data_IF_632423250740
#
_entry.id   IF_632423250740
#
_cell.length_a   1.000
_cell.length_b   1.000
_cell.length_c   1.000
_cell.angle_alpha   90.00
_cell.angle_beta   90.00
_cell.angle_gamma   90.00
#
_symmetry.space_group_name_H-M   'P 1'
#
loop_
_entity.id
_entity.type
_entity.pdbx_description
1 polymer ?
#
# COMPACT_ATOMS: atom_id res chain seq x y z
N UNK A 1 3.94 7.02 -84.40
CA UNK A 1 5.11 8.73 -84.72
C UNK A 1 3.99 8.73 -83.46
N UNK A 2 4.66 8.74 -82.62
CA UNK A 2 5.04 10.00 -81.74
C UNK A 2 4.66 11.00 -81.36
N UNK A 3 4.09 11.70 -80.13
CA UNK A 3 4.39 12.99 -79.62
C UNK A 3 3.65 12.42 -78.17
N UNK A 4 3.74 12.59 -77.04
CA UNK A 4 4.90 13.34 -75.84
C UNK A 4 4.48 14.66 -75.96
N UNK A 5 3.14 14.23 -74.93
CA UNK A 5 2.77 15.54 -73.85
C UNK A 5 2.90 14.81 -72.40
N UNK A 6 3.79 15.64 -71.78
CA UNK A 6 4.17 15.36 -69.86
C UNK A 6 3.24 16.46 -69.79
N UNK A 7 2.09 16.28 -68.84
CA UNK A 7 1.52 17.15 -67.78
C UNK A 7 2.30 16.49 -66.21
N UNK A 8 2.97 17.13 -65.76
CA UNK A 8 3.90 17.37 -64.14
C UNK A 8 2.98 17.17 -63.07
N UNK A 9 3.40 15.65 -62.74
CA UNK A 9 2.32 15.17 -61.42
C UNK A 9 2.97 15.86 -60.20
N UNK A 10 2.24 16.67 -59.71
CA UNK A 10 2.64 17.39 -58.56
C UNK A 10 2.66 16.16 -57.60
N UNK A 11 3.50 15.44 -56.93
CA UNK A 11 3.03 14.38 -55.57
C UNK A 11 3.19 15.34 -54.63
N UNK A 12 1.88 16.01 -54.19
CA UNK A 12 1.29 16.32 -52.81
C UNK A 12 0.99 14.86 -51.71
N UNK A 13 2.27 14.98 -51.47
CA UNK A 13 2.65 14.06 -50.14
C UNK A 13 1.74 14.22 -48.97
N UNK A 14 0.57 13.90 -49.22
CA UNK A 14 -0.21 13.57 -47.70
C UNK A 14 0.70 13.07 -47.05
N UNK A 15 1.31 13.45 -46.38
CA UNK A 15 1.68 13.27 -44.63
C UNK A 15 -0.11 12.95 -44.20
N UNK A 16 -0.05 12.02 -43.98
CA UNK A 16 -1.34 11.20 -42.98
C UNK A 16 -0.78 11.68 -41.93
N UNK A 17 -1.55 12.76 -41.18
CA UNK A 17 -1.25 13.40 -39.86
C UNK A 17 -2.08 11.82 -39.01
N UNK A 18 -0.06 11.04 -38.42
CA UNK A 18 -0.68 10.09 -37.29
C UNK A 18 -1.63 10.87 -35.97
N UNK A 19 -2.83 10.86 -36.12
CA UNK A 19 -3.40 10.97 -35.00
C UNK A 19 -3.23 9.85 -34.40
N UNK A 20 -2.89 10.44 -33.32
CA UNK A 20 -2.11 9.40 -32.07
C UNK A 20 -3.67 9.44 -31.32
N UNK A 21 -3.89 8.18 -31.63
CA UNK A 21 -5.11 7.86 -30.93
C UNK A 21 -4.43 8.11 -29.25
N UNK A 22 -4.88 9.02 -28.43
CA UNK A 22 -5.11 9.61 -27.16
C UNK A 22 -5.86 8.31 -26.72
N UNK A 23 -4.99 6.97 -26.31
CA UNK A 23 -5.67 6.05 -25.75
C UNK A 23 -6.63 6.46 -24.13
N UNK A 24 -7.52 7.02 -24.33
CA UNK A 24 -7.79 7.41 -22.77
C UNK A 24 -7.36 6.08 -22.05
N UNK A 25 -6.31 6.35 -21.28
CA UNK A 25 -5.03 5.52 -20.46
C UNK A 25 -6.22 5.19 -19.43
N UNK A 26 -7.03 4.40 -19.31
CA UNK A 26 -8.42 3.14 -18.63
C UNK A 26 -7.02 2.46 -17.64
N UNK A 27 -6.91 3.25 -16.50
CA UNK A 27 -6.15 2.76 -15.50
C UNK A 27 -6.53 1.22 -15.33
N UNK A 28 -4.94 0.85 -15.91
CA UNK A 28 -4.84 -1.10 -15.80
C UNK A 28 -5.80 -1.54 -14.80
N UNK A 29 -6.72 -2.29 -15.29
CA UNK A 29 -7.64 -3.31 -14.25
C UNK A 29 -6.26 -3.97 -13.35
N UNK A 30 -6.61 -3.80 -11.90
CA UNK A 30 -5.12 -4.53 -11.17
C UNK A 30 -5.22 -6.16 -11.50
N UNK A 31 -3.48 -5.90 -12.12
CA UNK A 31 -3.35 -7.21 -12.38
C UNK A 31 -3.22 -7.72 -11.63
N UNK A 32 -3.94 -9.00 -12.03
CA UNK A 32 -4.40 -10.25 -10.87
C UNK A 32 -3.06 -11.23 -11.50
N UNK A 33 -1.93 -12.09 -11.12
CA UNK A 33 -1.22 -13.14 -11.97
C UNK A 33 -1.12 -14.46 -10.70
N UNK A 34 -1.51 -15.07 -11.47
CA UNK A 34 -1.02 -16.26 -11.10
C UNK A 34 0.30 -16.54 -10.50
N UNK A 35 0.69 -16.32 -9.83
CA UNK A 35 2.58 -16.28 -9.41
C UNK A 35 3.45 -17.49 -9.24
N UNK A 36 2.97 -18.36 -8.69
CA UNK A 36 3.19 -19.76 -8.56
C UNK A 36 2.15 -20.26 -8.46
N UNK A 37 2.34 -22.03 -8.11
CA UNK A 37 1.21 -22.70 -7.62
C UNK A 37 0.78 -22.47 -6.28
N UNK A 38 -0.20 -22.34 -6.02
CA UNK A 38 -0.74 -21.52 -4.69
C UNK A 38 -0.63 -20.46 -4.45
N UNK A 39 -0.08 -19.26 -5.05
CA UNK A 39 -0.03 -17.69 -5.26
C UNK A 39 -0.22 -17.03 -5.96
N UNK A 40 -0.95 -16.19 -5.95
CA UNK A 40 -1.64 -14.91 -6.81
C UNK A 40 -1.19 -13.80 -6.39
N UNK A 41 -0.60 -12.66 -7.00
CA UNK A 41 -0.66 -11.57 -6.60
C UNK A 41 -1.43 -10.58 -6.92
N UNK A 42 -2.21 -9.79 -6.55
CA UNK A 42 -3.17 -8.91 -7.27
C UNK A 42 -2.62 -7.54 -6.75
N UNK A 43 -2.30 -6.80 -7.97
CA UNK A 43 -1.51 -5.64 -8.12
C UNK A 43 -2.04 -4.48 -8.15
N UNK A 44 -3.55 -4.31 -7.92
CA UNK A 44 -4.30 -3.23 -8.26
C UNK A 44 -4.62 -3.38 -6.75
N UNK A 45 -4.97 -4.42 -5.48
CA UNK A 45 -5.36 -4.06 -4.27
C UNK A 45 -3.83 -4.27 -3.54
N UNK A 46 -2.63 -4.40 -4.11
CA UNK A 46 -1.49 -4.79 -3.77
C UNK A 46 -1.75 -5.95 -2.51
N UNK A 47 -1.87 -7.35 -2.74
CA UNK A 47 -2.02 -8.66 -2.04
C UNK A 47 -1.71 -9.64 -2.53
N UNK A 48 -1.01 -10.56 -1.53
CA UNK A 48 -1.20 -11.96 -1.64
C UNK A 48 -1.73 -12.89 -1.57
N UNK A 49 -2.14 -13.32 -2.33
CA UNK A 49 -3.29 -14.66 -2.17
C UNK A 49 -2.97 -16.16 -2.58
N UNK A 50 -2.95 -16.87 -1.08
CA UNK A 50 -2.08 -18.05 -0.57
C UNK A 50 -3.22 -19.19 -0.51
N UNK A 51 -2.92 -20.54 -1.03
CA UNK A 51 -4.32 -20.99 -1.39
C UNK A 51 -3.90 -21.75 -0.02
N UNK A 52 -4.71 -22.40 0.82
CA UNK A 52 -4.73 -23.09 1.84
C UNK A 52 -5.87 -24.41 2.42
N UNK A 53 -5.90 -24.79 3.43
CA UNK A 53 -6.63 -25.60 4.01
C UNK A 53 -6.81 -26.05 5.16
N UNK A 54 -7.76 -26.05 6.11
CA UNK A 54 -7.88 -26.41 7.29
C UNK A 54 -7.50 -27.78 7.77
N UNK A 55 -6.32 -27.80 8.67
CA UNK A 55 -5.75 -29.12 9.21
C UNK A 55 -6.23 -29.11 10.88
N UNK A 56 -6.33 -28.72 11.53
CA UNK A 56 -6.12 -28.64 12.80
C UNK A 56 -7.28 -27.61 13.65
N UNK A 57 -8.79 -27.93 14.67
CA UNK A 57 -9.11 -27.04 15.12
C UNK A 57 -9.08 -26.93 16.47
N UNK A 58 -8.63 -27.88 17.17
CA UNK A 58 -8.33 -27.91 18.98
C UNK A 58 -7.18 -28.21 19.02
N UNK A 59 -6.46 -27.73 20.14
CA UNK A 59 -5.05 -27.74 20.21
C UNK A 59 -3.95 -26.64 20.90
N UNK A 60 -2.80 -26.84 21.61
CA UNK A 60 -2.19 -25.43 21.64
C UNK A 60 -1.21 -25.74 20.07
N UNK A 61 -0.98 -24.09 19.57
CA UNK A 61 -1.29 -23.89 18.29
C UNK A 61 0.43 -23.02 18.48
N UNK A 62 1.65 -23.38 17.82
CA UNK A 62 2.58 -22.56 17.77
C UNK A 62 2.06 -21.98 16.21
N UNK A 63 1.65 -22.31 15.18
CA UNK A 63 1.24 -21.15 14.30
C UNK A 63 -0.24 -21.40 13.57
N UNK A 64 -0.57 -20.06 12.44
CA UNK A 64 -1.79 -20.09 12.26
C UNK A 64 -1.75 -20.97 10.94
N UNK A 65 -0.29 -21.15 10.02
CA UNK A 65 -0.98 -21.75 9.02
C UNK A 65 0.96 -22.41 8.94
N UNK A 66 1.38 -23.64 8.17
CA UNK A 66 2.49 -24.03 8.14
C UNK A 66 2.41 -24.41 6.31
N UNK A 67 3.71 -25.29 6.21
CA UNK A 67 4.14 -25.25 5.05
C UNK A 67 3.22 -27.09 5.15
N UNK A 68 2.89 -27.49 3.90
CA UNK A 68 2.82 -29.29 3.75
C UNK A 68 3.32 -30.23 4.05
N UNK A 69 2.79 -30.88 5.35
CA UNK A 69 3.50 -32.00 5.49
C UNK A 69 5.10 -31.57 6.70
N UNK A 70 4.66 -30.62 7.58
CA UNK A 70 5.36 -29.81 8.47
C UNK A 70 4.97 -30.17 9.79
N UNK A 71 3.94 -29.13 10.14
CA UNK A 71 4.27 -28.74 11.42
C UNK A 71 2.29 -28.87 11.57
N UNK A 72 1.58 -29.69 10.84
CA UNK A 72 -0.39 -29.45 10.84
C UNK A 72 -0.63 -29.82 12.21
N UNK A 73 0.09 -30.56 13.23
CA UNK A 73 -0.20 -30.87 14.40
C UNK A 73 -0.39 -29.64 15.20
N UNK A 74 0.73 -28.49 14.91
CA UNK A 74 0.11 -27.06 15.88
C UNK A 74 -0.33 -26.01 15.13
N UNK A 75 -0.81 -26.10 13.76
CA UNK A 75 -1.40 -25.44 13.09
C UNK A 75 -2.29 -25.29 12.32
N UNK A 76 -3.47 -23.72 12.66
CA UNK A 76 -4.80 -24.11 12.19
C UNK A 76 -4.87 -24.58 10.87
N UNK A 77 -4.29 -23.96 9.91
CA UNK A 77 -3.99 -24.39 8.41
C UNK A 77 -2.68 -24.96 7.76
N UNK A 78 -2.75 -25.60 6.60
CA UNK A 78 -1.63 -26.12 5.90
C UNK A 78 -1.83 -25.30 4.37
N UNK A 79 -0.81 -24.27 4.05
CA UNK A 79 -0.76 -23.72 3.16
C UNK A 79 -0.23 -25.03 1.62
N UNK A 80 -0.87 -24.61 0.21
CA UNK A 80 -0.52 -24.99 -1.17
C UNK A 80 0.62 -24.81 -1.59
N UNK A 81 0.85 -23.38 -0.98
CA UNK A 81 2.15 -22.90 -1.94
C UNK A 81 4.01 -23.18 -1.26
N UNK A 82 4.53 -23.57 -2.20
CA UNK A 82 6.08 -23.20 -1.10
C UNK A 82 6.19 -21.61 -0.68
N UNK A 83 6.72 -22.07 0.82
CA UNK A 83 7.04 -20.97 1.53
C UNK A 83 7.77 -19.76 0.26
N UNK A 84 8.65 -19.90 0.57
CA UNK A 84 9.55 -19.44 -1.19
C UNK A 84 8.92 -18.72 -1.97
N UNK A 85 7.87 -19.29 -2.57
CA UNK A 85 7.44 -18.24 -3.47
C UNK A 85 6.16 -16.93 -2.54
N UNK A 86 5.68 -17.74 -1.24
CA UNK A 86 5.09 -16.61 -0.79
C UNK A 86 6.19 -15.31 -0.43
N UNK A 87 7.17 -15.63 0.23
CA UNK A 87 7.99 -14.98 0.26
C UNK A 87 8.60 -14.18 -0.98
N UNK A 88 9.18 -14.71 -1.71
CA UNK A 88 8.89 -13.85 -3.24
C UNK A 88 7.73 -12.75 -3.82
N UNK A 89 6.50 -13.33 -3.37
CA UNK A 89 5.39 -12.66 -3.99
C UNK A 89 5.44 -11.30 -2.95
N UNK A 90 5.58 -11.62 -1.79
CA UNK A 90 5.69 -9.98 -0.62
C UNK A 90 6.66 -9.15 -0.79
N UNK A 91 7.80 -9.91 -1.45
CA UNK A 91 9.25 -8.82 -1.85
C UNK A 91 8.53 -7.85 -3.31
N UNK A 92 7.81 -8.54 -3.70
CA UNK A 92 7.34 -8.34 -5.04
C UNK A 92 6.48 -6.44 -4.93
N UNK A 93 5.81 -7.35 -3.65
CA UNK A 93 5.10 -6.02 -3.28
C UNK A 93 5.55 -4.65 -2.88
N UNK A 94 7.33 -5.26 -2.35
CA UNK A 94 7.85 -4.24 -1.89
C UNK A 94 8.21 -4.42 -0.36
N UNK A 95 7.51 -4.85 0.08
CA UNK A 95 8.31 -5.80 1.40
C UNK A 95 9.78 -6.14 1.45
N UNK A 96 10.74 -4.96 2.29
CA UNK A 96 11.77 -5.16 2.97
C UNK A 96 11.95 -6.64 3.84
N UNK A 97 12.75 -7.49 3.77
CA UNK A 97 13.20 -8.21 4.38
C UNK A 97 13.50 -7.76 6.16
N UNK A 98 12.90 -8.06 7.47
CA UNK A 98 12.93 -8.28 8.63
C UNK A 98 13.92 -8.76 9.33
N UNK A 99 13.98 -8.91 10.35
CA UNK A 99 15.05 -9.54 11.10
C UNK A 99 14.37 -10.55 12.02
N UNK A 100 14.45 -11.94 11.67
CA UNK A 100 14.46 -12.65 12.73
C UNK A 100 14.65 -12.39 13.99
N UNK A 101 13.94 -13.66 15.03
CA UNK A 101 14.18 -13.03 16.81
C UNK A 101 15.33 -14.32 16.26
N UNK A 102 16.24 -13.83 17.81
CA UNK A 102 17.50 -14.73 18.06
C UNK A 102 17.78 -14.15 18.83
N UNK A 103 18.36 -15.15 19.67
CA UNK A 103 19.67 -15.38 20.64
C UNK A 103 20.61 -14.96 21.03
N UNK A 104 21.03 -13.78 21.92
CA UNK A 104 22.46 -13.01 21.50
C UNK A 104 23.04 -13.90 22.64
N UNK A 105 23.98 -14.42 22.53
CA UNK A 105 24.71 -15.26 23.34
C UNK A 105 25.77 -14.52 24.14
N UNK A 106 26.62 -13.59 23.50
CA UNK A 106 27.18 -12.46 24.09
C UNK A 106 26.29 -11.30 25.45
N UNK A 107 25.31 -11.06 24.87
CA UNK A 107 24.39 -10.83 26.00
C UNK A 107 23.36 -11.23 27.22
N UNK A 108 23.29 -12.45 26.89
CA UNK A 108 22.18 -13.83 27.17
C UNK A 108 20.87 -13.12 27.12
N UNK A 109 20.38 -12.43 26.00
CA UNK A 109 19.51 -11.49 25.87
C UNK A 109 18.67 -12.16 24.49
N UNK A 110 16.80 -12.22 24.55
CA UNK A 110 16.33 -12.67 22.87
C UNK A 110 16.67 -11.13 22.86
N UNK A 111 16.87 -11.29 21.34
CA UNK A 111 16.85 -10.19 20.34
C UNK A 111 15.20 -10.28 19.70
N UNK A 112 14.02 -9.28 19.83
CA UNK A 112 12.75 -9.74 19.16
C UNK A 112 12.88 -9.67 17.37
N UNK A 113 11.95 -9.80 16.94
CA UNK A 113 11.71 -9.89 15.44
C UNK A 113 11.28 -8.47 15.05
N UNK A 114 12.11 -7.97 13.85
CA UNK A 114 11.42 -6.74 13.01
C UNK A 114 11.19 -7.10 11.84
N UNK A 115 10.59 -5.98 11.46
CA UNK A 115 9.86 -6.41 10.23
C UNK A 115 8.68 -5.31 9.63
N UNK A 116 7.90 -5.45 8.20
CA UNK A 116 7.21 -4.67 7.98
C UNK A 116 5.86 -5.24 8.54
N UNK A 117 4.96 -3.82 9.16
CA UNK A 117 3.74 -4.63 9.50
C UNK A 117 2.86 -5.14 8.04
N UNK A 118 2.59 -6.15 8.27
CA UNK A 118 0.85 -6.92 7.17
C UNK A 118 -0.31 -6.83 7.87
N UNK A 119 -1.47 -6.91 6.99
CA UNK A 119 -2.98 -7.64 7.64
C UNK A 119 -2.54 -8.98 6.87
N UNK A 120 -3.04 -10.09 7.43
CA UNK A 120 -4.00 -11.39 7.05
C UNK A 120 -5.30 -11.31 7.51
N UNK A 121 -5.35 -11.25 6.08
CA UNK A 121 -7.22 -11.79 6.26
C UNK A 121 -7.53 -13.19 5.54
N UNK A 122 -8.39 -13.99 5.72
CA UNK A 122 -9.06 -15.14 5.39
C UNK A 122 -10.41 -15.23 4.87
N UNK A 123 -9.83 -15.89 3.55
CA UNK A 123 -11.14 -15.72 2.71
C UNK A 123 -11.36 -17.02 2.38
N UNK A 124 -13.28 -18.01 3.14
CA UNK A 124 -13.51 -19.26 3.09
C UNK A 124 -14.94 -19.17 2.55
N UNK A 125 -15.51 -20.36 2.23
CA UNK A 125 -16.70 -20.80 1.98
C UNK A 125 -17.47 -21.02 3.44
N UNK A 126 -18.42 -20.96 3.93
CA UNK A 126 -19.55 -21.70 5.13
C UNK A 126 -20.66 -21.25 4.65
N UNK A 127 -21.20 -22.67 4.73
CA UNK A 127 -22.72 -22.19 4.39
C UNK A 127 -23.42 -21.81 3.42
N UNK A 128 -22.47 -22.07 1.58
CA UNK A 128 -22.99 -21.17 0.51
C UNK A 128 -22.18 -19.76 0.91
N UNK A 129 -21.85 -19.42 1.65
CA UNK A 129 -21.62 -17.76 1.63
C UNK A 129 -20.24 -17.33 1.83
N UNK A 130 -19.56 -16.57 0.81
CA UNK A 130 -18.24 -16.40 1.16
C UNK A 130 -18.21 -15.28 2.72
N UNK A 131 -17.58 -15.79 3.52
CA UNK A 131 -16.87 -15.72 4.66
C UNK A 131 -15.59 -14.39 4.10
N UNK A 132 -15.70 -13.72 5.62
CA UNK A 132 -13.85 -13.05 5.67
C UNK A 132 -14.01 -12.75 6.67
N UNK A 133 -12.71 -13.06 7.83
CA UNK A 133 -12.39 -13.09 8.46
C UNK A 133 -10.84 -12.40 9.02
N UNK A 134 -10.77 -11.65 10.18
CA UNK A 134 -9.42 -11.26 10.12
C UNK A 134 -8.67 -12.18 10.85
N UNK A 135 -7.22 -12.78 10.45
CA UNK A 135 -6.84 -14.26 11.08
C UNK A 135 -7.34 -14.07 12.39
N UNK A 136 -6.81 -13.13 13.53
CA UNK A 136 -6.81 -13.55 14.55
C UNK A 136 -7.63 -13.68 15.37
N UNK A 137 -8.95 -13.30 14.89
CA UNK A 137 -10.31 -13.73 14.98
C UNK A 137 -10.42 -15.15 15.19
N UNK A 138 -9.56 -16.07 14.10
CA UNK A 138 -9.72 -17.54 14.60
C UNK A 138 -8.88 -18.32 15.71
N UNK A 139 -8.35 -17.29 16.26
CA UNK A 139 -7.24 -17.30 17.69
C UNK A 139 -8.32 -17.16 18.78
N UNK A 140 -7.71 -17.59 20.59
CA UNK A 140 -8.25 -17.73 21.68
C UNK A 140 -6.97 -17.89 22.64
N UNK A 141 -7.02 -17.04 23.64
CA UNK A 141 -6.19 -18.01 25.00
C UNK A 141 -6.89 -19.12 25.29
N UNK A 142 -5.72 -19.91 24.95
CA UNK A 142 -6.12 -21.40 26.48
C UNK A 142 -6.58 -21.03 27.54
N UNK A 143 -7.64 -22.35 27.81
CA UNK A 143 -7.86 -22.11 29.01
C UNK A 143 -6.62 -22.04 30.17
N UNK A 144 -6.96 -21.26 30.94
CA UNK A 144 -5.73 -20.43 31.75
C UNK A 144 -4.47 -19.78 31.92
N UNK A 145 -4.76 -19.41 30.54
CA UNK A 145 -3.67 -18.26 29.97
C UNK A 145 -4.12 -17.14 29.78
N UNK A 146 -3.30 -16.18 30.53
CA UNK A 146 -3.42 -14.83 29.96
C UNK A 146 -4.49 -14.26 28.38
N UNK A 147 -5.28 -13.18 28.26
CA UNK A 147 -6.08 -12.78 27.60
C UNK A 147 -5.12 -12.00 25.90
N UNK A 148 -5.04 -12.78 25.07
CA UNK A 148 -4.64 -12.36 23.91
C UNK A 148 -4.25 -10.95 23.77
N UNK A 149 -2.96 -10.35 24.00
CA UNK A 149 -2.52 -8.62 24.03
C UNK A 149 -3.38 -8.67 22.63
N UNK A 150 -3.65 -6.81 22.23
CA UNK A 150 -3.21 -6.20 21.06
C UNK A 150 -2.82 -6.78 20.06
N UNK A 151 -2.54 -7.42 19.03
CA UNK A 151 -1.35 -7.82 18.41
C UNK A 151 -1.18 -7.31 16.57
N UNK A 152 -0.56 -7.48 16.25
CA UNK A 152 0.28 -7.14 14.73
C UNK A 152 0.63 -8.28 13.95
N UNK A 153 0.87 -8.62 12.93
CA UNK A 153 1.62 -9.26 12.16
C UNK A 153 2.41 -8.75 11.79
N UNK A 154 3.66 -9.12 11.76
CA UNK A 154 4.98 -8.48 10.87
C UNK A 154 5.69 -10.09 9.95
N UNK A 155 6.09 -8.96 8.83
CA UNK A 155 6.77 -9.54 7.69
C UNK A 155 8.21 -9.48 7.82
N UNK A 156 8.78 -10.66 8.82
CA UNK A 156 10.31 -11.29 9.03
C UNK A 156 10.83 -11.26 7.91
N UNK A 157 11.09 -12.30 6.60
CA UNK A 157 10.99 -12.37 5.05
C UNK A 157 11.97 -13.63 5.07
N UNK A 158 13.43 -13.19 4.67
CA UNK A 158 14.40 -14.14 4.93
C UNK A 158 15.37 -14.50 6.11
N UNK A 159 14.32 -15.34 6.75
CA UNK A 159 15.37 -16.16 7.98
C UNK A 159 16.08 -17.28 7.32
N UNK A 160 17.95 -16.93 7.70
CA UNK A 160 18.79 -17.83 7.31
C UNK A 160 18.58 -19.13 8.05
N UNK A 161 19.03 -20.02 7.06
CA UNK A 161 18.97 -21.45 8.42
C UNK A 161 20.12 -22.01 8.24
N UNK A 162 21.11 -21.17 8.35
CA UNK A 162 22.60 -21.51 8.57
C UNK A 162 23.50 -22.15 6.96
N UNK A 163 22.43 -23.25 6.04
CA UNK A 163 22.96 -23.85 4.81
C UNK A 163 22.60 -22.94 3.74
N UNK A 164 22.04 -21.65 3.78
CA UNK A 164 21.49 -21.01 2.40
C UNK A 164 20.42 -21.25 1.93
N UNK A 165 19.30 -22.20 2.75
CA UNK A 165 18.27 -22.87 2.56
C UNK A 165 17.40 -20.97 3.13
N UNK A 166 16.15 -21.31 2.41
CA UNK A 166 15.18 -20.70 3.10
C UNK A 166 14.25 -21.71 3.50
N UNK A 167 14.52 -20.81 5.42
CA UNK A 167 14.14 -21.69 6.42
C UNK A 167 12.43 -21.95 6.59
N UNK A 168 11.59 -21.02 6.23
CA UNK A 168 10.15 -21.38 6.28
C UNK A 168 9.93 -22.48 5.36
N UNK A 169 10.88 -22.90 3.75
CA UNK A 169 10.36 -23.92 2.98
C UNK A 169 11.07 -25.53 4.27
N UNK A 170 12.12 -25.37 4.75
CA UNK A 170 12.54 -26.33 5.71
C UNK A 170 11.64 -26.76 6.81
N UNK A 171 11.71 -25.72 7.60
CA UNK A 171 10.69 -25.61 8.89
C UNK A 171 9.01 -25.63 8.84
N UNK A 172 8.77 -25.38 7.80
CA UNK A 172 7.05 -24.97 7.80
C UNK A 172 6.62 -23.66 8.42
N UNK A 173 7.44 -22.54 8.48
CA UNK A 173 7.10 -21.90 9.72
C UNK A 173 6.29 -20.35 8.75
N UNK A 174 5.47 -20.53 8.57
CA UNK A 174 5.17 -19.88 7.32
C UNK A 174 4.09 -18.47 8.21
N UNK A 175 3.18 -18.79 8.90
CA UNK A 175 2.40 -17.58 9.65
C UNK A 175 2.60 -18.20 11.45
N UNK A 176 3.61 -17.22 11.78
CA UNK A 176 4.07 -18.12 13.21
C UNK A 176 3.29 -17.44 14.47
N UNK A 177 2.81 -17.87 15.53
CA UNK A 177 2.38 -17.71 16.44
C UNK A 177 3.58 -17.43 17.49
N UNK A 178 4.20 -17.65 17.32
CA UNK A 178 5.77 -17.91 18.23
C UNK A 178 6.88 -17.92 17.31
N UNK A 179 7.88 -16.85 18.17
CA UNK A 179 8.59 -15.98 17.10
C UNK A 179 9.88 -17.24 16.73
N UNK A 180 9.37 -17.92 16.21
CA UNK A 180 10.91 -19.11 15.47
C UNK A 180 12.30 -18.43 14.21
N UNK A 181 13.00 -18.52 14.94
CA UNK A 181 13.88 -18.19 14.16
C UNK A 181 13.74 -17.93 12.42
N UNK A 182 12.88 -18.70 12.07
CA UNK A 182 12.45 -19.07 10.21
C UNK A 182 10.96 -18.53 10.52
N UNK A 183 10.62 -17.62 11.19
CA UNK A 183 9.34 -17.44 10.84
C UNK A 183 9.41 -16.38 9.22
N UNK A 184 8.44 -17.04 8.67
CA UNK A 184 8.03 -15.93 7.29
C UNK A 184 7.38 -14.48 7.79
N UNK A 185 5.94 -15.26 8.24
CA UNK A 185 5.45 -13.97 8.63
C UNK A 185 4.98 -14.38 10.59
N UNK A 186 5.14 -13.27 11.13
CA UNK A 186 5.33 -13.45 13.00
C UNK A 186 3.78 -12.79 13.60
N UNK A 187 3.18 -13.03 14.18
CA UNK A 187 2.25 -12.65 15.14
C UNK A 187 3.33 -12.05 16.12
N UNK A 188 2.86 -10.83 16.63
CA UNK A 188 3.57 -9.82 18.01
C UNK A 188 2.53 -9.24 18.42
N UNK A 189 3.11 -9.19 19.63
CA UNK A 189 1.92 -7.96 20.09
C UNK A 189 2.03 -6.22 19.58
N UNK A 190 0.97 -5.53 19.83
CA UNK A 190 0.77 -4.08 18.85
C UNK A 190 2.00 -3.63 19.91
N UNK A 191 2.81 -2.82 19.60
CA UNK A 191 3.34 -1.40 20.05
C UNK A 191 2.33 -0.14 20.61
N UNK A 192 2.60 -0.01 22.16
CA UNK A 192 1.76 1.14 22.18
C UNK A 192 1.29 2.04 21.42
N UNK A 193 0.13 2.82 20.77
CA UNK A 193 -0.21 3.85 19.94
C UNK A 193 0.54 4.96 20.44
N UNK A 194 1.85 5.52 20.08
CA UNK A 194 2.36 7.05 20.65
C UNK A 194 2.02 7.49 19.64
N UNK A 195 1.03 8.60 20.19
CA UNK A 195 1.07 9.91 18.84
C UNK A 195 2.65 10.81 19.65
N UNK A 196 2.97 12.06 19.25
CA UNK A 196 4.55 12.41 19.49
C UNK A 196 4.02 12.95 20.62
N UNK A 197 4.11 12.45 22.09
CA UNK A 197 4.74 12.75 23.44
C UNK A 197 6.25 12.54 23.64
N UNK A 198 6.99 12.98 23.29
CA UNK A 198 8.27 12.83 24.19
C UNK A 198 8.15 13.09 25.81
N UNK A 199 7.84 11.67 26.31
CA UNK A 199 8.34 11.56 27.67
C UNK A 199 8.72 10.46 27.36
N UNK A 200 9.87 9.93 27.83
CA UNK A 200 10.56 8.55 27.66
C UNK A 200 9.79 7.68 28.39
N UNK A 201 8.85 6.70 29.05
CA UNK A 201 8.17 5.88 28.90
C UNK A 201 9.20 4.78 27.85
N UNK A 202 9.91 4.47 28.50
CA UNK A 202 10.76 3.62 27.57
C UNK A 202 10.06 2.36 28.06
N UNK A 203 9.73 1.90 26.20
CA UNK A 203 8.43 1.17 26.20
C UNK A 203 9.12 -0.31 27.35
N UNK A 204 8.45 -0.78 27.77
CA UNK A 204 9.11 -1.93 28.86
C UNK A 204 9.17 -2.73 27.57
N UNK A 205 10.24 -3.42 26.61
CA UNK A 205 10.42 -4.55 26.23
C UNK A 205 9.35 -5.66 27.15
N UNK A 206 8.35 -6.33 27.10
CA UNK A 206 7.91 -7.24 27.56
C UNK A 206 9.05 -8.22 28.30
N UNK A 207 9.12 -7.66 29.87
CA UNK A 207 10.29 -7.88 30.51
C UNK A 207 10.81 -9.71 30.72
N UNK A 208 9.40 -10.29 29.45
CA UNK A 208 9.64 -11.82 29.50
C UNK A 208 10.27 -12.18 28.54
N UNK A 209 10.90 -11.46 27.20
CA UNK A 209 11.96 -11.69 26.30
C UNK A 209 13.23 -11.44 26.78
N UNK A 210 13.90 -10.68 27.40
CA UNK A 210 15.36 -10.27 28.11
C UNK A 210 15.89 -11.47 28.43
N UNK A 211 15.81 -12.58 28.83
CA UNK A 211 16.58 -13.67 29.40
C UNK A 211 15.50 -15.39 29.09
N UNK A 212 15.09 -15.27 28.19
CA UNK A 212 14.16 -16.31 27.91
C UNK A 212 15.40 -17.47 27.27
N UNK A 213 15.00 -18.74 28.20
CA UNK A 213 16.01 -20.00 27.13
C UNK A 213 15.03 -20.43 26.01
N UNK A 214 16.02 -20.65 24.83
CA UNK A 214 15.73 -21.10 24.35
C UNK A 214 15.84 -22.75 24.10
N UNK A 215 15.02 -23.39 23.24
CA UNK A 215 15.15 -25.08 23.44
C UNK A 215 16.42 -25.40 22.26
N UNK A 216 16.44 -26.52 22.26
CA UNK A 216 18.06 -26.80 20.97
C UNK A 216 17.61 -26.80 19.74
N UNK A 217 16.24 -26.55 19.31
CA UNK A 217 16.06 -25.55 18.01
C UNK A 217 15.83 -24.32 17.49
N UNK A 218 16.51 -23.51 18.94
CA UNK A 218 16.69 -22.10 18.90
C UNK A 218 15.00 -20.99 19.17
N UNK A 219 14.24 -21.81 20.06
CA UNK A 219 12.45 -21.67 19.99
C UNK A 219 12.91 -21.20 21.33
N UNK A 220 11.77 -19.90 21.49
CA UNK A 220 12.09 -19.65 22.55
C UNK A 220 10.77 -20.58 23.70
N UNK A 221 11.09 -21.07 24.87
CA UNK A 221 10.67 -22.05 25.30
C UNK A 221 9.26 -21.06 26.08
N UNK A 222 7.58 -21.37 25.48
CA UNK A 222 6.73 -21.35 26.41
C UNK A 222 7.25 -21.26 27.84
N UNK A 223 6.42 -20.43 28.69
CA UNK A 223 6.42 -20.69 30.20
C UNK A 223 4.87 -20.71 30.26
N UNK A 224 4.32 -21.05 31.61
CA UNK A 224 2.82 -21.13 31.90
C UNK A 224 2.49 -19.51 32.24
N UNK A 225 3.13 -18.88 32.29
CA UNK A 225 3.21 -17.37 32.32
C UNK A 225 2.65 -16.55 30.55
N UNK A 226 3.11 -17.22 29.47
CA UNK A 226 2.79 -16.81 28.14
C UNK A 226 1.46 -16.72 27.66
N UNK A 227 1.09 -16.40 27.24
CA UNK A 227 -0.57 -16.09 26.20
C UNK A 227 -0.38 -17.69 25.19
N UNK A 228 -1.07 -18.68 25.44
CA UNK A 228 -0.54 -19.70 24.77
C UNK A 228 -2.26 -19.42 23.92
N UNK A 229 -2.00 -19.80 22.62
CA UNK A 229 -3.09 -19.88 21.82
C UNK A 229 -4.06 -21.61 21.41
N UNK A 230 -5.22 -21.35 21.21
CA UNK A 230 -5.85 -22.57 20.91
C UNK A 230 -6.87 -22.15 19.63
N UNK A 231 -6.96 -22.89 18.70
CA UNK A 231 -8.23 -22.85 17.43
C UNK A 231 -9.62 -21.82 18.36
N UNK A 232 -10.26 -20.70 17.77
CA UNK A 232 -11.65 -20.86 18.19
C UNK A 232 -12.25 -21.70 17.58
N UNK A 233 -13.27 -22.99 18.23
CA UNK A 233 -14.15 -23.63 17.56
C UNK A 233 -15.55 -22.90 16.83
N UNK A 234 -15.94 -21.52 17.51
CA UNK A 234 -17.00 -21.25 16.85
C UNK A 234 -16.50 -20.47 15.67
N UNK A 235 -15.50 -20.27 15.27
CA UNK A 235 -14.72 -19.40 14.05
C UNK A 235 -14.06 -20.11 13.21
N UNK A 236 -13.24 -21.08 13.20
CA UNK A 236 -12.33 -21.83 12.32
C UNK A 236 -13.82 -23.08 12.28
N UNK A 237 -13.86 -23.09 10.67
CA UNK A 237 -14.60 -24.14 9.56
C UNK A 237 -14.11 -25.49 10.19
N UNK A 238 -14.75 -26.87 9.26
CA UNK A 238 -14.36 -27.83 9.64
C UNK A 238 -13.00 -28.37 8.89
N UNK A 239 -12.24 -29.29 9.42
CA UNK A 239 -11.04 -29.60 9.61
C UNK A 239 -11.26 -30.10 7.18
N UNK A 240 -10.21 -29.27 6.25
CA UNK A 240 -10.36 -29.68 5.00
C UNK A 240 -11.30 -28.71 4.45
N UNK A 241 -11.82 -27.28 5.22
CA UNK A 241 -12.37 -26.36 4.07
C UNK A 241 -11.19 -25.67 3.25
N UNK A 242 -11.47 -24.81 2.24
CA UNK A 242 -10.42 -24.47 1.83
C UNK A 242 -10.60 -23.20 2.18
N UNK A 243 -9.43 -22.50 1.99
CA UNK A 243 -9.41 -20.86 2.60
C UNK A 243 -8.34 -20.17 2.11
N UNK A 244 -8.71 -19.03 1.39
CA UNK A 244 -7.46 -18.09 0.85
C UNK A 244 -7.17 -17.33 2.04
N UNK A 245 -5.93 -17.46 2.28
CA UNK A 245 -5.00 -16.40 2.67
C UNK A 245 -4.49 -15.23 2.24
N UNK A 246 -5.22 -14.24 2.83
CA UNK A 246 -4.49 -12.97 2.04
C UNK A 246 -4.25 -11.69 3.03
N UNK A 247 -2.76 -11.51 2.56
CA UNK A 247 -1.48 -10.66 2.79
C UNK A 247 -1.44 -9.65 2.45
N UNK A 248 -1.83 -8.93 3.26
CA UNK A 248 -1.24 -7.41 2.41
C UNK A 248 -0.16 -6.45 3.63
N UNK A 249 0.87 -6.15 2.59
CA UNK A 249 1.28 -5.06 3.52
C UNK A 249 0.73 -3.75 4.31
N UNK A 250 0.78 -3.79 5.37
CA UNK A 250 0.12 -2.87 6.09
C UNK A 250 1.25 -1.49 5.58
N UNK A 251 0.68 -0.35 5.13
CA UNK A 251 1.35 1.16 5.28
C UNK A 251 1.20 1.61 5.98
N UNK A 252 2.17 2.20 6.86
CA UNK A 252 2.12 3.49 7.83
C UNK A 252 1.17 4.72 7.32
N UNK A 253 0.82 5.26 7.79
CA UNK A 253 0.14 6.63 7.10
C UNK A 253 1.10 7.47 7.16
N UNK A 254 1.36 8.47 6.60
CA UNK A 254 2.66 9.39 6.22
C UNK A 254 1.93 10.88 7.81
N UNK A 255 2.57 11.08 8.55
CA UNK A 255 2.62 12.20 9.43
C UNK A 255 2.76 13.54 8.74
N UNK A 256 2.18 14.24 8.74
CA UNK A 256 2.63 15.57 8.44
C UNK A 256 2.10 16.56 8.89
N UNK A 257 2.64 17.53 9.39
CA UNK A 257 2.39 18.35 10.54
C UNK A 257 3.06 20.04 9.83
N UNK A 258 1.72 20.74 9.68
CA UNK A 258 2.15 22.22 9.53
C UNK A 258 1.86 23.08 10.12
N UNK A 259 3.13 24.18 10.64
CA UNK A 259 3.03 25.05 11.50
C UNK A 259 2.92 26.15 11.60
N UNK A 260 2.44 27.22 12.80
CA UNK A 260 2.13 28.70 11.85
C UNK A 260 2.65 29.41 11.30
N UNK A 261 4.00 28.73 10.78
CA UNK A 261 4.89 29.59 9.57
C UNK A 261 5.23 29.12 8.67
N UNK A 262 4.26 28.07 7.84
CA UNK A 262 4.37 27.50 6.31
C UNK A 262 5.14 26.25 6.76
N UNK A 263 5.94 26.00 7.78
CA UNK A 263 6.90 24.66 7.72
C UNK A 263 6.19 23.34 7.18
N UNK A 264 6.83 22.77 6.62
CA UNK A 264 6.37 21.32 6.76
C UNK A 264 7.11 20.58 7.81
N UNK A 265 6.48 19.56 8.45
CA UNK A 265 7.37 18.66 8.99
C UNK A 265 6.68 16.88 8.51
N UNK A 266 7.56 16.39 7.70
CA UNK A 266 7.29 14.92 7.70
C UNK A 266 7.69 13.75 8.54
N UNK A 267 7.42 13.26 9.29
CA UNK A 267 7.66 11.99 10.05
C UNK A 267 8.44 12.65 11.45
N UNK A 268 8.47 14.14 11.40
CA UNK A 268 9.37 14.52 12.75
C UNK A 268 10.18 15.45 12.44
N UNK A 269 10.52 15.46 10.77
CA UNK A 269 11.69 16.52 10.23
C UNK A 269 11.44 17.42 9.37
N UNK A 270 11.89 18.43 9.69
CA UNK A 270 11.67 19.87 8.34
C UNK A 270 11.69 19.52 7.62
N UNK A 271 10.53 19.04 6.23
CA UNK A 271 11.00 19.29 5.18
C UNK A 271 10.31 20.37 4.02
N UNK A 272 11.44 20.24 2.61
CA UNK A 272 10.99 22.29 2.12
C UNK A 272 9.76 21.28 1.07
N UNK A 273 8.68 22.13 0.89
CA UNK A 273 7.95 21.79 -0.01
C UNK A 273 8.55 20.57 -1.07
N UNK A 274 8.92 21.32 -1.92
CA UNK A 274 9.65 21.00 -3.03
C UNK A 274 10.26 19.03 -2.83
N UNK A 275 10.63 19.26 -1.71
CA UNK A 275 11.50 17.93 -1.30
C UNK A 275 10.17 17.03 -0.70
N UNK A 276 9.54 16.95 -0.68
CA UNK A 276 8.21 16.24 -0.01
C UNK A 276 7.77 15.05 -1.23
N UNK A 277 7.22 15.08 -2.15
CA UNK A 277 7.11 14.64 -3.04
C UNK A 277 7.75 13.11 -3.01
N UNK A 278 9.74 13.35 -3.18
CA UNK A 278 10.39 12.86 -2.97
C UNK A 278 10.26 11.82 -1.64
N UNK A 279 10.22 12.21 -0.80
CA UNK A 279 9.83 11.39 0.75
C UNK A 279 8.87 10.96 0.72
N UNK A 280 7.47 11.43 0.23
CA UNK A 280 6.65 10.64 0.10
C UNK A 280 6.69 9.29 -0.61
N UNK A 281 7.07 9.52 -1.56
CA UNK A 281 7.33 8.21 -3.00
C UNK A 281 8.55 6.98 -2.19
N UNK A 282 9.55 7.78 -1.47
CA UNK A 282 11.09 6.72 -0.87
C UNK A 282 10.20 6.28 0.27
N UNK A 283 9.63 6.33 1.18
CA UNK A 283 9.20 6.36 2.14
C UNK A 283 8.48 5.37 2.60
N UNK A 284 7.63 4.63 1.11
CA UNK A 284 6.61 3.45 1.16
C UNK A 284 5.34 3.60 1.71
N UNK A 285 5.26 4.67 2.23
CA UNK A 285 3.36 5.37 2.65
C UNK A 285 2.49 5.44 1.94
N UNK A 286 1.86 4.98 3.00
CA UNK A 286 0.16 5.24 2.26
C UNK A 286 -0.43 6.10 1.87
N UNK A 287 -0.15 7.03 0.36
CA UNK A 287 -0.70 8.13 0.16
C UNK A 287 -2.45 8.25 0.63
N UNK A 288 -2.77 6.97 1.01
CA UNK A 288 -4.06 7.19 1.34
C UNK A 288 -4.46 7.20 3.20
N UNK A 289 -3.04 6.66 3.59
CA UNK A 289 -3.38 6.83 4.92
C UNK A 289 -2.43 8.04 5.84
N UNK A 290 -2.38 9.14 5.08
CA UNK A 290 -2.25 10.83 5.14
C UNK A 290 -2.83 11.21 6.09
N UNK A 291 -1.96 11.30 7.43
CA UNK A 291 -2.25 12.44 9.13
C UNK A 291 -1.95 13.66 8.41
N UNK A 292 -2.50 14.57 8.45
CA UNK A 292 -2.20 16.00 8.53
C UNK A 292 -2.60 16.68 10.15
N UNK A 293 -1.66 17.08 10.78
CA UNK A 293 -2.17 17.55 12.19
C UNK A 293 -1.48 19.00 11.47
N UNK A 294 -2.28 20.22 12.20
CA UNK A 294 -2.13 21.85 12.04
C UNK A 294 -1.57 22.21 13.35
N UNK A 295 -0.22 22.70 13.76
CA UNK A 295 -0.18 23.92 14.77
C UNK A 295 -1.66 25.17 14.85
N UNK A 296 -1.77 25.38 15.98
CA UNK A 296 -2.96 26.18 16.40
C UNK A 296 -2.11 28.13 15.44
N UNK A 297 -2.87 28.43 14.54
CA UNK A 297 -2.60 30.09 14.34
C UNK A 297 -1.90 28.91 12.47
N UNK A 298 -1.98 28.08 12.15
CA UNK A 298 -1.76 27.69 10.88
C UNK A 298 -2.38 28.34 9.68
N UNK A 299 -1.76 29.04 8.53
CA UNK A 299 -2.41 29.94 7.72
C UNK A 299 -3.97 28.60 6.93
N UNK A 300 -5.03 29.55 6.58
CA UNK A 300 -5.81 28.49 5.61
C UNK A 300 -5.04 28.19 4.68
N UNK A 301 -4.70 28.65 3.78
CA UNK A 301 -3.98 29.06 2.43
C UNK A 301 -3.16 28.10 2.28
N UNK A 302 -1.89 27.68 2.87
CA UNK A 302 -0.77 27.18 3.18
C UNK A 302 -1.59 25.85 3.41
N UNK A 303 -2.54 25.77 4.27
CA UNK A 303 -2.96 24.02 4.59
C UNK A 303 -3.73 23.92 3.43
N UNK A 304 -3.86 24.46 2.25
CA UNK A 304 -5.24 24.39 1.05
C UNK A 304 -4.00 24.15 0.27
N UNK A 305 -2.78 24.56 0.23
CA UNK A 305 -1.92 24.00 -0.88
C UNK A 305 -1.43 22.98 -0.35
N UNK A 306 -0.82 22.44 0.58
CA UNK A 306 -0.31 20.93 1.10
C UNK A 306 -1.20 20.26 0.37
N UNK A 307 -2.87 20.10 1.15
CA UNK A 307 -3.40 19.41 0.29
C UNK A 307 -3.55 19.33 -1.23
N UNK A 308 -3.45 20.26 -2.19
CA UNK A 308 -3.76 20.31 -3.19
C UNK A 308 -2.10 19.36 -3.78
N UNK A 309 -1.02 19.75 -3.14
CA UNK A 309 0.47 18.72 -3.36
C UNK A 309 -0.44 17.55 -2.77
N UNK A 310 -0.83 17.26 -2.06
CA UNK A 310 -0.82 15.48 -1.43
C UNK A 310 -2.28 15.10 -2.42
N UNK A 311 -2.94 15.64 -2.62
CA UNK A 311 -3.79 15.12 -3.96
C UNK A 311 -2.83 14.86 -5.53
N UNK A 312 -2.38 15.94 -5.90
CA UNK A 312 -1.89 15.56 -6.84
C UNK A 312 -0.58 14.39 -6.80
N UNK A 313 -0.05 14.43 -5.76
CA UNK A 313 0.73 12.65 -5.23
C UNK A 313 0.03 11.49 -5.19
N UNK A 314 -0.90 12.34 -5.19
CA UNK A 314 -1.91 10.44 -5.58
C UNK A 314 -3.17 10.39 -4.19
N UNK A 315 -2.85 11.16 -2.98
CA UNK A 315 -3.55 10.82 -2.06
C UNK A 315 -5.41 10.83 -2.23
N UNK A 316 -6.21 10.58 -1.72
CA UNK A 316 -7.87 10.53 -2.66
C UNK A 316 -8.49 10.86 -1.63
N UNK A 317 -7.91 11.33 -0.57
CA UNK A 317 -8.49 12.54 0.75
C UNK A 317 -7.46 12.43 1.97
N UNK A 318 -6.78 13.39 2.52
CA UNK A 318 -5.78 12.94 3.58
C UNK A 318 -6.53 13.83 4.73
N UNK A 319 -6.71 12.66 5.69
CA UNK A 319 -7.15 12.49 6.74
C UNK A 319 -6.72 13.80 8.02
N UNK A 320 -7.66 14.74 8.41
CA UNK A 320 -6.92 15.96 8.53
C UNK A 320 -7.69 15.77 10.33
N UNK A 321 -6.72 15.51 11.25
CA UNK A 321 -6.92 15.69 12.89
C UNK A 321 -7.18 17.13 13.44
N UNK A 322 -8.09 17.86 13.62
CA UNK A 322 -8.08 19.60 14.22
C UNK A 322 -7.38 19.45 15.33
N UNK A 323 -6.42 20.52 15.60
CA UNK A 323 -5.91 20.61 16.80
C UNK A 323 -6.55 22.43 17.40
N UNK A 324 -7.58 22.29 17.23
CA UNK A 324 -8.61 23.21 17.26
C UNK A 324 -7.93 24.72 16.32
N UNK A 325 -9.32 25.69 16.46
CA UNK A 325 -9.32 26.72 15.25
C UNK A 325 -8.21 27.35 14.48
N UNK A 326 -9.07 27.58 12.97
CA UNK A 326 -8.39 28.34 11.96
C UNK A 326 -8.55 29.84 12.17
N UNK A 327 -7.36 30.75 12.06
CA UNK A 327 -7.57 31.87 12.16
C UNK A 327 -8.24 32.42 10.14
N UNK A 328 -9.09 33.40 10.32
CA UNK A 328 -9.22 33.77 8.82
C UNK A 328 -8.83 34.85 8.16
N UNK A 329 -8.53 34.80 6.87
CA UNK A 329 -7.29 35.18 6.29
C UNK A 329 -7.19 36.52 5.78
N UNK A 330 -7.43 37.50 6.42
CA UNK A 330 -7.74 38.60 6.69
C UNK A 330 -6.30 39.70 6.73
N UNK A 331 -5.20 38.99 6.80
CA UNK A 331 -3.77 39.61 6.91
C UNK A 331 -2.95 38.36 6.03
N UNK A 332 -2.63 38.91 5.12
CA UNK A 332 -1.00 38.88 4.35
C UNK A 332 -1.07 37.22 4.45
N UNK A 333 -0.77 36.92 3.03
CA UNK A 333 0.43 36.30 2.13
C UNK A 333 1.64 34.85 2.93
N UNK A 334 0.70 34.17 2.83
CA UNK A 334 0.96 32.20 3.30
C UNK A 334 1.29 31.91 1.58
N UNK A 335 2.41 31.28 1.20
CA UNK A 335 3.07 30.10 -0.09
C UNK A 335 3.21 31.39 -0.76
N UNK A 336 2.69 32.78 -1.29
CA UNK A 336 3.48 33.57 -2.54
C UNK A 336 4.30 34.40 -2.15
N UNK A 337 4.46 34.50 -1.03
CA UNK A 337 5.92 35.30 -0.33
C UNK A 337 7.13 34.46 -0.47
N UNK A 338 6.77 33.16 -0.09
CA UNK A 338 7.79 32.32 -0.09
C UNK A 338 8.49 31.49 -1.31
N UNK A 339 7.57 31.99 -2.17
CA UNK A 339 7.95 31.54 -4.09
C UNK A 339 8.60 32.77 -4.69
N UNK A 340 8.47 34.07 -3.51
CA UNK A 340 9.07 35.62 -3.88
C UNK A 340 10.58 35.18 -3.27
N UNK A 341 10.99 35.28 -2.23
CA UNK A 341 12.25 35.18 -1.35
C UNK A 341 13.06 34.18 -0.94
N UNK A 342 13.99 33.92 -1.37
CA UNK A 342 14.87 33.67 -0.72
C UNK A 342 16.13 32.48 -1.03
N UNK A 343 15.57 31.75 -2.87
CA UNK A 343 16.37 31.22 -3.45
C UNK A 343 16.83 31.22 -4.35
N UNK A 344 18.07 31.45 -4.95
CA UNK A 344 18.76 31.92 -6.35
C UNK A 344 18.57 30.90 -7.16
N UNK A 345 16.80 31.09 -7.46
CA UNK A 345 16.60 30.40 -9.36
C UNK A 345 15.72 31.45 -10.27
N UNK A 346 16.08 32.75 -10.81
CA UNK A 346 15.71 33.19 -11.35
C UNK A 346 16.84 33.23 -12.70
N UNK A 347 15.72 32.76 -13.65
CA UNK A 347 16.34 32.77 -15.63
C UNK A 347 15.46 31.69 -15.90
N UNK A 348 15.55 29.88 -15.99
CA UNK A 348 15.19 29.39 -16.60
C UNK A 348 13.90 28.58 -15.98
N UNK A 349 13.97 27.93 -15.26
CA UNK A 349 12.56 27.30 -14.81
C UNK A 349 10.95 28.13 -15.01
N UNK A 350 11.68 29.68 -14.10
CA UNK A 350 10.28 30.20 -14.65
C UNK A 350 9.98 30.21 -15.84
N UNK A 351 10.68 30.75 -16.82
CA UNK A 351 10.80 30.75 -18.06
C UNK A 351 9.86 29.70 -18.62
N UNK A 352 10.86 28.31 -18.64
CA UNK A 352 10.17 27.38 -18.83
C UNK A 352 8.30 26.70 -18.55
N UNK A 353 8.37 26.86 -16.77
CA UNK A 353 6.73 27.01 -16.43
C UNK A 353 5.91 28.11 -17.56
N UNK A 354 6.14 29.09 -17.59
CA UNK A 354 5.53 29.98 -18.47
C UNK A 354 5.01 29.72 -19.79
N UNK A 355 6.14 28.81 -20.44
CA UNK A 355 6.31 28.58 -21.75
C UNK A 355 4.92 27.38 -21.54
N UNK A 356 5.34 26.77 -20.73
CA UNK A 356 4.41 25.49 -20.51
C UNK A 356 2.90 25.43 -20.33
N UNK A 357 2.84 26.69 -19.80
CA UNK A 357 1.76 27.34 -18.90
C UNK A 357 0.88 27.78 -20.35
N UNK A 358 1.46 28.68 -20.92
CA UNK A 358 1.06 29.34 -22.13
C UNK A 358 0.76 28.49 -23.48
N UNK A 359 1.61 27.27 -23.71
CA UNK A 359 1.67 26.14 -24.38
C UNK A 359 0.72 25.25 -24.20
N UNK A 360 -0.06 25.45 -22.93
CA UNK A 360 -1.18 24.01 -22.26
C UNK A 360 -2.18 25.23 -22.73
N UNK A 361 -2.56 26.93 -22.71
CA UNK A 361 -3.48 27.51 -22.55
C UNK A 361 -3.92 27.42 -24.25
N UNK A 362 -2.51 28.25 -24.70
CA UNK A 362 -2.64 27.95 -26.40
C UNK A 362 -3.41 26.08 -26.73
N UNK A 363 -2.97 25.28 -26.12
CA UNK A 363 -3.48 24.08 -26.97
C UNK A 363 -5.50 23.84 -26.83
N UNK A 364 -5.48 24.58 -25.60
CA UNK A 364 -7.20 24.28 -24.82
C UNK A 364 -7.43 25.42 -25.65
N UNK A 365 -7.51 25.94 -26.26
CA UNK A 365 -7.88 27.41 -27.44
C UNK A 365 -8.10 27.14 -28.32
N UNK A 366 -7.13 26.17 -28.87
CA UNK A 366 -7.72 25.12 -30.35
C UNK A 366 -8.33 24.33 -30.12
N UNK A 367 -8.05 23.20 -29.39
CA UNK A 367 -9.43 22.57 -29.08
C UNK A 367 -10.70 22.93 -28.51
N UNK A 368 -10.93 24.02 -27.73
CA UNK A 368 -12.02 24.54 -28.19
C UNK A 368 -12.18 25.06 -29.44
N UNK A 369 -11.65 26.02 -30.24
CA UNK A 369 -11.83 26.14 -31.51
C UNK A 369 -12.18 25.01 -32.09
N UNK A 370 -11.47 24.07 -32.49
CA UNK A 370 -12.07 22.25 -33.36
C UNK A 370 -12.92 22.11 -33.03
N UNK A 371 -13.92 22.36 -31.40
CA UNK A 371 -14.62 21.74 -30.81
C UNK A 371 -15.72 22.48 -31.50
N UNK A 372 -15.42 23.83 -31.24
CA UNK A 372 -17.03 24.93 -31.42
C UNK A 372 -17.46 24.41 -32.97
N UNK A 373 -16.45 24.28 -34.58
CA UNK A 373 -15.90 24.38 -35.82
C UNK A 373 -17.01 22.81 -35.93
N UNK A 374 -16.93 21.88 -35.27
CA UNK A 374 -17.18 20.59 -35.58
C UNK A 374 -18.78 20.68 -34.90
N UNK A 375 -19.51 21.47 -33.45
CA UNK A 375 -20.07 21.40 -33.68
C UNK A 375 -21.25 22.64 -34.16
N UNK A 376 -20.52 23.35 -35.28
CA UNK A 376 -20.94 24.52 -36.23
C UNK A 376 -21.15 23.38 -37.84
N UNK A 377 -19.93 22.29 -37.99
CA UNK A 377 -20.26 21.76 -39.15
C UNK A 377 -21.66 20.78 -38.71
N UNK A 378 -21.48 20.16 -37.82
CA UNK A 378 -22.80 19.63 -37.61
C UNK A 378 -24.40 20.13 -37.48
N UNK A 379 -24.00 21.47 -36.88
CA UNK A 379 -25.32 22.48 -37.41
C UNK A 379 -25.82 22.40 -38.70
N UNK A 380 -24.76 22.48 -39.51
CA UNK A 380 -24.60 22.98 -40.81
C UNK A 380 -25.52 21.70 -41.83
N UNK A 381 -24.65 20.67 -41.37
CA UNK A 381 -25.32 19.38 -41.57
C UNK A 381 -26.98 19.26 -41.16
N UNK A 382 -27.20 19.27 -40.37
CA UNK A 382 -28.72 19.37 -39.59
C UNK A 382 -29.38 20.16 -40.54
N UNK A 383 -29.27 20.85 -40.63
CA UNK A 383 -29.99 21.88 -41.55
C UNK A 383 -30.08 21.59 -42.79
N UNK A 384 -29.08 21.69 -43.67
CA UNK A 384 -28.81 20.75 -44.96
C UNK A 384 -30.06 19.34 -45.30
N UNK A 385 -29.62 18.86 -44.19
CA UNK A 385 -30.45 17.15 -44.13
C UNK A 385 -31.88 17.75 -43.61
N UNK A 386 -32.47 18.39 -43.44
CA UNK A 386 -34.02 19.60 -43.06
C UNK A 386 -34.01 19.80 -44.29
N UNK A 387 -33.67 21.00 -45.15
CA UNK A 387 -33.62 20.99 -46.28
C UNK A 387 -33.91 20.01 -47.96
N UNK A 388 -32.59 18.72 -47.73
CA UNK A 388 -33.12 17.57 -48.25
C UNK A 388 -33.98 16.48 -47.94
N UNK A 389 -34.19 16.46 -46.95
CA UNK A 389 -35.36 15.02 -46.84
C UNK A 389 -36.73 15.16 -46.84
N UNK A 390 -37.12 16.95 -46.70
CA UNK A 390 -38.54 17.29 -46.23
C UNK A 390 -39.03 16.25 -45.31
N UNK A 391 -40.13 16.48 -44.19
CA UNK A 391 -40.79 15.92 -43.60
C UNK A 391 -41.25 14.85 -44.37
N UNK A 392 -41.13 13.31 -43.64
CA UNK A 392 -41.71 12.59 -44.12
C UNK A 392 -43.36 12.89 -44.22
N UNK A 393 -43.52 12.25 -45.63
CA UNK A 393 -45.15 12.24 -46.25
C UNK A 393 -45.74 11.53 -45.23
N UNK A 394 -47.36 11.95 -44.85
CA UNK A 394 -47.94 11.05 -43.61
C UNK A 394 -48.56 9.87 -44.83
N UNK A 395 -48.14 8.65 -44.18
CA UNK A 395 -48.65 7.22 -43.97
C UNK A 395 -49.88 6.67 -43.17
#
# INVERSE_FOLDING_TARGET
MLRLVLPAVIALSSCVPLWSQTTTATRPAGRVVQFADGVTIDWGRREVAVDAQVVLREGILELLACAPRSKEHESIMSIRARPLHVYQALGLLGLPDGTPARFDAATGRAVPSGGATVEVELRYQRDGKTCVDDARQWLMSAPGSPPMPPSRWLFVGRAPDGERRFGADVYGTVLTLLPFPTSLVLLVPAAPSSGPTSRSVTPAPSAAAASRPADDEGVYVNTPDDWQLVPDPKRVPPIGTEVVIVIRPVREGAWLRLDRFGRVWFQGEEVGLDDLPGRLAAGGVDLNAVRLEFERGAIRGDVEALRALLRIEGTTDPRVHPVEAMVDPGERVGLMELLSGGYAWRGTALGELSMEVDLLASQLAEQRASFERTVAAIRSAIVHWDEKVGPPEPR
#
